data_IF_215771337352
#
_entry.id   IF_215771337352
#
_cell.length_a   1.000
_cell.length_b   1.000
_cell.length_c   1.000
_cell.angle_alpha   90.00
_cell.angle_beta   90.00
_cell.angle_gamma   90.00
#
_symmetry.space_group_name_H-M   'P 1'
#
loop_
_entity.id
_entity.type
_entity.pdbx_description
1 polymer ?
#
# COMPACT_ATOMS: atom_id res chain seq x y z
N UNK A 1 -42.88 -6.27 -9.34
CA UNK A 1 -42.17 -5.09 -8.87
C UNK A 1 -42.05 -5.01 -7.21
N UNK A 2 -40.61 -5.87 -6.39
CA UNK A 2 -40.07 -5.74 -5.72
C UNK A 2 -38.89 -6.21 -5.86
N UNK A 3 -37.74 -5.43 -5.67
CA UNK A 3 -36.44 -5.46 -6.02
C UNK A 3 -35.79 -4.46 -5.35
N UNK A 4 -36.41 -3.19 -5.20
CA UNK A 4 -35.57 -1.71 -5.07
C UNK A 4 -35.29 -1.94 -3.37
N UNK A 5 -35.92 -2.49 -2.44
CA UNK A 5 -35.84 -2.77 -1.14
C UNK A 5 -34.56 -3.52 -0.65
N UNK A 6 -34.22 -4.39 -1.38
CA UNK A 6 -32.65 -5.19 -0.58
C UNK A 6 -31.55 -4.62 -1.33
N UNK A 7 -31.30 -4.22 -2.72
CA UNK A 7 -30.49 -3.18 -3.17
C UNK A 7 -30.48 -1.96 -2.75
N UNK A 8 -31.19 -1.11 -1.77
CA UNK A 8 -30.55 -0.19 -0.89
C UNK A 8 -30.21 -0.47 0.06
N UNK A 9 -30.27 -1.31 1.06
CA UNK A 9 -29.81 -1.57 1.96
C UNK A 9 -28.41 -2.35 1.90
N UNK A 10 -27.73 -2.60 1.07
CA UNK A 10 -26.51 -2.87 0.67
C UNK A 10 -25.60 -1.68 0.37
N UNK A 11 -26.20 -1.13 -0.72
CA UNK A 11 -25.41 0.34 -0.79
C UNK A 11 -25.47 0.97 0.09
N UNK A 12 -26.48 1.36 1.16
CA UNK A 12 -26.58 2.08 2.63
C UNK A 12 -25.40 1.44 3.27
N UNK A 13 -24.90 0.01 3.38
CA UNK A 13 -24.08 -0.30 4.67
C UNK A 13 -22.84 0.21 3.81
N UNK A 14 -22.66 -0.12 2.29
CA UNK A 14 -21.50 0.35 1.89
C UNK A 14 -20.81 1.77 2.04
N UNK A 15 -21.75 2.27 2.12
CA UNK A 15 -21.68 3.99 2.75
C UNK A 15 -21.06 4.08 3.62
N UNK A 16 -21.91 3.18 4.65
CA UNK A 16 -22.24 3.89 5.86
C UNK A 16 -19.97 3.28 6.04
N UNK A 17 -19.75 1.73 5.58
CA UNK A 17 -18.54 1.70 5.21
C UNK A 17 -17.37 2.19 4.99
N UNK A 18 -17.32 3.08 4.01
CA UNK A 18 -16.98 4.04 3.12
C UNK A 18 -16.60 5.27 4.54
N UNK A 19 -17.72 6.11 4.74
CA UNK A 19 -17.78 6.98 5.71
C UNK A 19 -16.95 6.60 6.83
N UNK A 20 -16.81 5.63 7.59
CA UNK A 20 -16.16 5.29 8.85
C UNK A 20 -14.61 5.08 8.70
N UNK A 21 -14.47 4.87 7.36
CA UNK A 21 -12.69 4.82 6.62
C UNK A 21 -12.92 6.30 6.36
N UNK A 22 -13.72 7.01 5.97
CA UNK A 22 -13.07 8.23 5.67
C UNK A 22 -12.63 9.44 7.39
N UNK A 23 -13.88 8.89 8.00
CA UNK A 23 -13.38 10.07 9.11
C UNK A 23 -12.33 9.09 10.01
N UNK A 24 -11.83 7.63 9.69
CA UNK A 24 -10.39 7.25 10.32
C UNK A 24 -9.33 8.02 9.73
N UNK A 25 -9.71 8.28 8.35
CA UNK A 25 -8.29 8.93 7.75
C UNK A 25 -8.15 10.44 7.72
N UNK A 26 -9.42 11.33 8.00
CA UNK A 26 -8.91 12.53 8.35
C UNK A 26 -8.49 12.58 9.61
N UNK A 27 -9.32 11.76 11.06
CA UNK A 27 -7.87 11.99 12.10
C UNK A 27 -6.47 11.57 12.05
N UNK A 28 -5.80 10.32 11.43
CA UNK A 28 -4.89 9.83 11.01
C UNK A 28 -4.13 11.33 10.39
N UNK A 29 -4.57 12.09 9.60
CA UNK A 29 -4.34 13.16 8.44
C UNK A 29 -4.18 14.22 9.25
N UNK A 30 -5.18 14.85 10.40
CA UNK A 30 -5.14 15.77 11.14
C UNK A 30 -4.45 15.45 12.11
N UNK A 31 -3.88 14.50 12.72
CA UNK A 31 -2.69 13.96 14.01
C UNK A 31 -1.93 14.06 13.26
N UNK A 32 -1.32 13.84 11.30
CA UNK A 32 0.28 14.11 11.53
C UNK A 32 0.25 15.79 11.06
N UNK A 33 -0.81 16.17 10.77
CA UNK A 33 -0.88 17.99 10.50
C UNK A 33 -0.48 18.68 12.09
N UNK A 34 -0.52 18.31 12.67
CA UNK A 34 -0.22 18.41 14.24
C UNK A 34 1.09 18.36 14.19
N UNK A 35 1.49 17.13 14.05
CA UNK A 35 3.04 16.58 14.23
C UNK A 35 3.76 17.15 13.49
N UNK A 36 3.57 17.45 12.19
CA UNK A 36 4.23 18.26 11.52
C UNK A 36 4.56 19.51 12.09
N UNK A 37 3.37 20.34 12.59
CA UNK A 37 3.95 21.73 12.64
C UNK A 37 4.28 22.01 14.16
N UNK A 38 4.34 20.49 15.17
CA UNK A 38 4.93 21.30 15.89
C UNK A 38 6.13 20.32 16.86
N UNK A 39 6.08 19.05 16.00
CA UNK A 39 7.41 17.84 16.21
C UNK A 39 8.16 17.70 14.60
N UNK A 40 8.82 18.47 14.15
CA UNK A 40 9.14 18.62 12.35
C UNK A 40 10.56 17.82 12.66
N UNK A 41 11.50 17.86 13.35
CA UNK A 41 12.61 17.24 13.62
C UNK A 41 13.11 15.39 14.19
N UNK A 42 11.99 15.59 15.01
CA UNK A 42 12.49 14.10 15.87
C UNK A 42 11.49 13.05 15.23
N UNK A 43 10.69 13.20 14.16
CA UNK A 43 9.47 12.11 13.81
C UNK A 43 9.45 11.77 12.60
N UNK A 44 10.76 11.47 11.98
CA UNK A 44 10.94 10.98 10.60
C UNK A 44 10.67 9.08 10.74
N UNK A 45 10.86 8.36 11.73
CA UNK A 45 10.47 6.61 11.21
C UNK A 45 8.96 7.01 11.69
N UNK A 46 8.47 7.98 12.58
CA UNK A 46 6.81 7.72 13.18
C UNK A 46 5.98 8.72 11.96
N UNK A 47 6.92 9.79 11.22
CA UNK A 47 6.15 9.87 10.19
C UNK A 47 5.85 9.08 8.74
N UNK A 48 7.06 8.16 8.33
CA UNK A 48 6.78 7.53 7.60
C UNK A 48 5.98 6.20 7.95
N UNK A 49 5.83 5.50 9.55
CA UNK A 49 5.18 4.92 9.84
C UNK A 49 3.49 5.38 9.53
N UNK A 50 3.03 6.40 10.23
CA UNK A 50 2.19 7.31 10.02
C UNK A 50 1.64 7.19 8.15
N UNK A 51 2.72 7.28 7.26
CA UNK A 51 2.27 7.48 5.75
C UNK A 51 1.95 5.94 5.22
N UNK A 52 2.70 5.47 5.90
CA UNK A 52 2.41 3.65 5.38
C UNK A 52 1.02 3.32 5.68
N UNK A 53 0.54 3.79 6.98
CA UNK A 53 -0.93 3.66 7.18
C UNK A 53 -1.87 4.57 6.38
N UNK A 54 -1.87 5.35 6.45
CA UNK A 54 -2.48 6.21 5.10
C UNK A 54 -2.67 5.51 3.59
N UNK A 55 -1.38 5.51 3.22
CA UNK A 55 -0.99 4.87 2.14
C UNK A 55 -2.05 3.22 2.19
N UNK A 56 -1.73 2.32 2.67
CA UNK A 56 -2.23 1.65 2.80
C UNK A 56 -4.45 1.42 3.43
N UNK A 57 -4.73 2.39 3.81
CA UNK A 57 -6.07 2.59 4.37
C UNK A 57 -6.28 3.29 3.02
N UNK A 58 -6.13 4.17 2.01
CA UNK A 58 -6.25 4.44 0.50
C UNK A 58 -6.58 3.56 -0.04
N UNK A 59 -5.74 2.58 -0.07
CA UNK A 59 -5.73 0.99 -0.63
C UNK A 59 -6.95 0.52 -0.82
N UNK A 60 -7.47 0.33 1.34
CA UNK A 60 -8.44 -0.29 1.10
C UNK A 60 -9.69 0.33 0.64
N UNK A 61 -9.60 1.33 1.07
CA UNK A 61 -11.22 2.40 0.14
C UNK A 61 -10.84 2.36 -0.97
N UNK A 62 -10.02 2.09 -1.46
CA UNK A 62 -10.15 1.65 -3.46
C UNK A 62 -10.90 0.59 -4.01
N UNK A 63 -10.49 -0.87 -2.78
CA UNK A 63 -10.87 -1.94 -3.27
C UNK A 63 -12.51 -1.91 -2.50
N UNK A 64 -13.13 -1.06 -1.86
CA UNK A 64 -14.24 -1.47 -1.30
C UNK A 64 -14.96 -0.67 -1.81
N UNK A 65 -14.84 0.13 -2.80
CA UNK A 65 -16.13 1.04 -3.41
C UNK A 65 -16.41 0.01 -4.03
N UNK A 66 -18.10 -0.47 -3.65
CA UNK A 66 -18.80 -1.32 -4.87
C UNK A 66 -19.36 -0.43 -6.30
N UNK A 67 -18.69 -1.33 -7.82
CA UNK A 67 -19.12 -0.79 -9.06
C UNK A 67 -20.50 -0.42 -9.07
N UNK A 68 -21.84 -0.69 -7.67
CA UNK A 68 -23.06 -0.44 -7.92
C UNK A 68 -23.45 0.62 -7.50
N UNK A 69 -22.36 1.32 -6.84
CA UNK A 69 -22.12 2.98 -6.15
C UNK A 69 -22.18 3.89 -7.59
N UNK A 70 -22.04 3.96 -8.27
CA UNK A 70 -21.63 4.20 -9.56
C UNK A 70 -23.12 4.62 -10.31
N UNK A 71 -24.12 3.54 -9.91
CA UNK A 71 -25.74 3.40 -10.52
C UNK A 71 -26.47 4.46 -9.55
N UNK A 72 -25.49 5.02 -8.78
CA UNK A 72 -26.77 5.92 -7.42
C UNK A 72 -26.03 7.58 -7.92
N UNK A 73 -27.07 8.59 -8.26
CA UNK A 73 -26.62 9.66 -8.02
C UNK A 73 -27.33 10.50 -6.48
N UNK A 74 -26.17 11.43 -5.96
CA UNK A 74 -26.35 11.94 -4.98
C UNK A 74 -27.28 13.27 -5.38
N UNK A 75 -28.23 13.75 -4.60
CA UNK A 75 -29.02 14.45 -4.14
C UNK A 75 -28.93 15.19 -3.05
N UNK A 76 -29.11 16.24 -2.65
CA UNK A 76 -29.35 17.24 -0.83
C UNK A 76 -30.67 16.84 -0.80
N UNK A 77 -30.70 15.69 0.20
CA UNK A 77 -31.51 15.65 1.09
C UNK A 77 -32.07 16.65 2.35
N UNK A 78 -31.05 17.26 2.89
CA UNK A 78 -31.45 18.20 4.05
C UNK A 78 -30.62 19.46 3.39
N UNK A 79 -31.38 20.59 3.89
CA UNK A 79 -30.58 21.72 3.48
C UNK A 79 -29.58 22.16 4.87
N UNK A 80 -28.28 22.82 3.65
CA UNK A 80 -26.98 22.96 4.52
C UNK A 80 -27.37 23.97 4.86
N UNK A 81 -26.12 24.95 6.33
CA UNK A 81 -26.52 25.83 6.93
C UNK A 81 -26.67 26.99 5.98
N UNK A 82 -25.31 27.27 4.89
CA UNK A 82 -25.10 27.46 3.75
C UNK A 82 -25.28 26.64 2.62
N UNK A 83 -26.60 27.58 2.00
CA UNK A 83 -26.78 26.88 0.01
C UNK A 83 -25.83 26.92 -0.57
N UNK A 84 -24.63 28.21 -0.61
CA UNK A 84 -23.69 28.06 -1.54
C UNK A 84 -23.10 26.58 -1.29
N UNK A 85 -22.63 25.73 -0.22
CA UNK A 85 -21.72 25.09 -0.01
C UNK A 85 -21.81 23.87 -0.75
N UNK A 86 -23.38 23.67 -1.42
CA UNK A 86 -23.83 22.10 -1.67
C UNK A 86 -23.24 21.55 -3.27
N UNK A 87 -22.87 22.96 -4.03
CA UNK A 87 -21.79 22.54 -5.05
C UNK A 87 -20.56 22.18 -5.15
N UNK A 88 -20.01 23.00 -4.02
CA UNK A 88 -18.35 22.67 -3.47
C UNK A 88 -18.33 21.03 -2.81
N UNK A 89 -19.81 20.48 -1.85
CA UNK A 89 -19.78 18.88 -1.16
C UNK A 89 -20.17 18.25 -2.89
N UNK A 90 -21.09 18.80 -3.62
CA UNK A 90 -21.20 17.32 -4.54
C UNK A 90 -20.30 17.77 -5.79
N UNK A 91 -18.85 18.25 -5.76
CA UNK A 91 -17.93 18.25 -7.08
C UNK A 91 -17.50 17.63 -7.12
N UNK A 92 -17.39 16.83 -8.49
CA UNK A 92 -16.82 15.65 -8.67
C UNK A 92 -15.85 16.41 -9.84
N UNK A 93 -15.58 17.48 -10.05
CA UNK A 93 -14.57 17.94 -10.89
C UNK A 93 -13.51 17.55 -10.11
N UNK A 94 -11.90 17.38 -10.21
CA UNK A 94 -10.87 16.81 -9.59
C UNK A 94 -10.08 18.55 -9.56
N UNK A 95 -8.98 18.27 -8.75
CA UNK A 95 -8.38 19.74 -8.86
C UNK A 95 -7.60 19.84 -9.60
N UNK A 96 -7.17 21.31 -9.68
CA UNK A 96 -6.48 21.66 -10.96
C UNK A 96 -4.75 21.07 -10.97
N UNK A 97 -4.43 20.63 -10.11
CA UNK A 97 -2.71 20.19 -9.85
C UNK A 97 -3.22 18.89 -10.54
N UNK A 98 -4.25 18.30 -10.41
CA UNK A 98 -4.40 16.64 -10.67
C UNK A 98 -4.66 16.33 -11.94
N UNK A 99 -5.56 17.63 -12.56
CA UNK A 99 -6.05 17.54 -13.83
C UNK A 99 -4.69 17.86 -14.70
N UNK A 100 -3.84 18.73 -14.64
CA UNK A 100 -2.10 19.26 -14.95
C UNK A 100 -1.47 17.88 -15.00
N UNK A 101 -1.58 17.41 -13.74
CA UNK A 101 -0.63 15.87 -13.67
C UNK A 101 -0.78 14.67 -15.27
N UNK A 102 -1.95 14.90 -15.09
CA UNK A 102 -2.83 13.61 -16.01
C UNK A 102 -2.50 14.32 -17.14
N UNK A 103 -2.98 15.42 -17.23
CA UNK A 103 -2.46 16.05 -18.77
C UNK A 103 -0.86 16.15 -19.78
N UNK A 104 0.20 16.15 -18.30
CA UNK A 104 1.66 15.94 -18.44
C UNK A 104 1.95 14.86 -18.90
N UNK A 105 1.21 13.07 -18.52
CA UNK A 105 1.24 11.84 -18.46
C UNK A 105 0.65 11.80 -19.90
N UNK A 106 -0.40 13.01 -20.71
CA UNK A 106 -0.80 11.95 -21.82
C UNK A 106 -0.05 12.60 -22.94
N UNK A 107 0.55 13.85 -22.70
CA UNK A 107 1.61 14.41 -23.49
C UNK A 107 2.48 13.52 -24.22
N UNK A 108 3.10 12.42 -23.57
CA UNK A 108 3.84 11.48 -23.78
C UNK A 108 3.69 10.03 -24.48
N UNK A 109 2.34 9.93 -24.50
CA UNK A 109 1.37 8.84 -25.37
C UNK A 109 1.74 8.78 -26.47
N UNK A 110 2.17 8.01 -27.55
CA UNK A 110 2.01 7.72 -28.89
C UNK A 110 0.50 7.23 -28.87
N UNK A 111 -0.23 8.12 -29.50
CA UNK A 111 -2.15 8.52 -29.92
C UNK A 111 -1.61 7.01 -31.24
N UNK A 112 -0.98 6.55 -31.45
CA UNK A 112 -1.10 6.06 -33.01
C UNK A 112 -1.49 4.62 -32.51
N UNK A 113 -1.18 3.96 -31.34
CA UNK A 113 -1.02 2.49 -30.70
C UNK A 113 -2.45 2.05 -31.26
N UNK A 114 -2.98 1.12 -32.18
CA UNK A 114 -4.05 0.21 -31.90
C UNK A 114 -4.74 -0.22 -30.65
N UNK A 115 -5.23 0.40 -30.17
CA UNK A 115 -6.60 -0.54 -28.83
C UNK A 115 -6.00 -2.23 -28.24
N UNK A 116 -6.01 -2.68 -29.70
CA UNK A 116 -6.16 -4.05 -29.64
C UNK A 116 -4.43 -4.74 -29.00
N UNK A 117 -3.41 -4.27 -29.72
CA UNK A 117 -2.29 -3.84 -29.32
C UNK A 117 -1.79 -3.93 -27.91
N UNK A 118 -2.25 -2.40 -28.01
CA UNK A 118 -1.97 -2.08 -26.32
C UNK A 118 -2.42 -3.09 -25.50
N UNK A 119 -3.76 -3.66 -25.35
CA UNK A 119 -4.35 -4.60 -24.40
C UNK A 119 -3.04 -5.99 -24.36
N UNK A 120 -2.58 -6.57 -25.75
CA UNK A 120 -1.62 -7.69 -25.48
C UNK A 120 -0.17 -6.74 -25.19
N UNK A 121 0.00 -5.79 -25.08
CA UNK A 121 1.33 -5.23 -24.17
C UNK A 121 0.81 -4.72 -22.99
N UNK A 122 -0.26 -4.55 -22.31
CA UNK A 122 -0.46 -4.52 -21.17
C UNK A 122 -0.42 -6.49 -20.23
N UNK A 123 -0.79 -7.09 -21.34
CA UNK A 123 -0.95 -8.39 -21.02
C UNK A 123 -0.04 -8.84 -20.65
N UNK A 124 1.19 -9.09 -21.69
CA UNK A 124 2.28 -9.66 -21.76
C UNK A 124 3.25 -8.64 -20.59
N UNK A 125 3.03 -7.60 -20.52
CA UNK A 125 3.75 -6.51 -19.46
C UNK A 125 3.35 -7.41 -17.57
N UNK A 126 2.00 -7.30 -17.55
CA UNK A 126 1.20 -8.09 -16.55
C UNK A 126 1.95 -9.53 -16.40
N UNK A 127 1.89 -10.12 -17.32
CA UNK A 127 2.78 -11.57 -17.52
C UNK A 127 4.13 -11.83 -16.61
N UNK A 128 4.69 -10.79 -17.42
CA UNK A 128 6.07 -10.62 -16.57
C UNK A 128 6.28 -10.39 -15.56
N UNK A 129 5.77 -9.51 -14.90
CA UNK A 129 5.58 -8.67 -13.40
C UNK A 129 5.13 -9.93 -12.56
N UNK A 130 3.96 -10.52 -12.87
CA UNK A 130 3.62 -11.43 -11.80
C UNK A 130 4.82 -12.55 -11.82
N UNK A 131 5.59 -13.25 -13.04
CA UNK A 131 6.34 -14.17 -13.35
C UNK A 131 7.59 -13.61 -12.47
N UNK A 132 8.28 -12.17 -12.26
CA UNK A 132 9.23 -11.46 -11.36
C UNK A 132 8.75 -11.89 -9.75
N UNK A 133 7.64 -10.91 -9.91
CA UNK A 133 7.51 -11.53 -8.62
C UNK A 133 7.07 -13.15 -7.72
N UNK A 134 6.86 -13.89 -8.60
CA UNK A 134 7.21 -15.57 -8.12
C UNK A 134 8.15 -15.73 -8.06
N UNK A 135 9.16 -15.26 -8.88
CA UNK A 135 11.22 -15.62 -8.54
C UNK A 135 11.58 -15.21 -7.71
N UNK A 136 11.33 -13.89 -7.47
CA UNK A 136 11.53 -13.13 -5.88
C UNK A 136 10.95 -14.00 -4.59
N UNK A 137 9.07 -13.86 -4.71
CA UNK A 137 8.87 -15.15 -3.93
C UNK A 137 9.47 -16.27 -3.71
N UNK A 138 10.07 -16.99 -4.11
CA UNK A 138 10.94 -17.96 -3.99
C UNK A 138 12.24 -17.89 -3.70
N UNK A 139 12.73 -17.01 -4.28
CA UNK A 139 14.16 -17.25 -3.54
C UNK A 139 14.20 -16.48 -2.04
N UNK A 140 13.21 -15.26 -1.80
CA UNK A 140 12.90 -15.37 -0.18
C UNK A 140 12.80 -16.58 0.85
N UNK A 141 11.80 -17.07 -0.02
CA UNK A 141 11.58 -18.29 0.86
C UNK A 141 12.57 -19.33 0.90
N UNK A 142 12.93 -19.43 -0.24
CA UNK A 142 14.36 -20.01 -0.07
C UNK A 142 15.79 -19.53 0.77
N UNK A 143 15.48 -18.46 1.01
CA UNK A 143 16.69 -17.63 1.84
C UNK A 143 15.99 -17.60 2.99
N UNK A 144 14.82 -17.56 3.57
CA UNK A 144 14.47 -17.63 5.01
C UNK A 144 14.48 -19.23 5.49
N UNK A 145 14.58 -20.25 4.50
CA UNK A 145 14.59 -21.53 4.66
C UNK A 145 16.08 -21.75 5.44
N UNK A 146 17.44 -20.95 4.58
CA UNK A 146 18.45 -21.54 4.56
C UNK A 146 18.66 -20.74 5.93
N UNK A 147 18.33 -19.52 6.33
CA UNK A 147 18.68 -18.56 7.53
C UNK A 147 17.86 -19.50 8.84
N UNK A 148 16.79 -20.28 9.03
CA UNK A 148 16.17 -21.06 9.82
C UNK A 148 17.05 -22.48 10.34
N UNK A 149 17.70 -22.51 9.47
CA UNK A 149 18.85 -24.22 9.24
C UNK A 149 19.72 -23.91 9.78
N UNK A 150 20.69 -22.50 9.79
CA UNK A 150 21.55 -22.02 10.58
C UNK A 150 21.12 -21.05 11.85
N UNK A 151 20.02 -21.10 11.98
CA UNK A 151 19.88 -20.42 13.55
C UNK A 151 19.58 -22.35 14.19
N UNK A 152 19.92 -23.04 14.13
CA UNK A 152 19.62 -24.34 14.68
C UNK A 152 20.78 -25.24 14.91
N UNK A 153 21.92 -24.93 14.01
CA UNK A 153 23.21 -25.41 13.86
C UNK A 153 24.36 -24.99 15.13
N UNK A 154 24.03 -25.42 16.25
CA UNK A 154 25.02 -25.12 17.61
C UNK A 154 26.36 -25.56 16.86
N UNK A 155 27.11 -24.16 16.95
CA UNK A 155 28.18 -24.24 16.41
C UNK A 155 28.91 -24.67 17.56
N UNK A 156 29.27 -25.67 17.59
CA UNK A 156 30.48 -26.53 18.09
C UNK A 156 31.71 -25.58 18.73
N UNK A 157 31.47 -25.68 20.08
CA UNK A 157 32.59 -25.17 20.60
C UNK A 157 33.68 -24.95 20.38
N UNK A 158 34.75 -24.92 19.86
CA UNK A 158 36.08 -25.41 19.22
C UNK A 158 36.84 -25.91 20.61
N UNK A 159 36.90 -27.24 20.72
CA UNK A 159 37.75 -28.31 21.87
C UNK A 159 39.09 -27.25 22.22
N UNK A 160 39.42 -26.54 21.34
CA UNK A 160 40.86 -26.05 21.63
C UNK A 160 40.92 -24.76 21.26
N UNK A 161 41.27 -23.71 22.14
CA UNK A 161 41.58 -22.38 21.38
C UNK A 161 43.21 -22.17 20.65
N UNK A 162 44.15 -22.89 21.51
CA UNK A 162 45.14 -22.93 20.78
C UNK A 162 45.58 -23.95 19.39
N UNK A 163 46.22 -23.58 18.68
CA UNK A 163 46.65 -24.37 17.59
C UNK A 163 47.96 -25.54 18.04
N UNK A 164 48.25 -26.77 17.15
CA UNK A 164 48.80 -27.83 17.98
C UNK A 164 50.36 -27.02 17.74
N UNK A 165 50.69 -26.27 16.81
CA UNK A 165 51.82 -25.42 16.89
C UNK A 165 52.17 -25.06 18.52
N UNK A 166 51.18 -24.28 18.76
CA UNK A 166 51.43 -23.68 20.28
C UNK A 166 51.59 -24.19 21.38
N UNK A 167 51.18 -25.30 21.30
CA UNK A 167 51.31 -27.06 22.36
C UNK A 167 52.41 -27.62 22.23
N UNK A 168 52.99 -27.64 20.93
CA UNK A 168 54.24 -27.77 21.08
C UNK A 168 55.24 -27.32 21.28
N UNK A 169 55.05 -25.95 21.23
CA UNK A 169 56.10 -24.85 21.68
C UNK A 169 56.29 -25.51 23.42
N UNK A 170 55.42 -25.01 23.65
CA UNK A 170 54.95 -25.32 25.26
C UNK A 170 55.93 -26.63 26.00
N UNK A 171 55.04 -27.74 25.13
CA UNK A 171 55.31 -29.31 25.44
C UNK A 171 56.48 -30.18 24.91
N UNK A 172 56.90 -29.55 24.37
CA UNK A 172 57.70 -30.32 23.17
C UNK A 172 57.04 -31.90 22.45
N UNK A 173 55.63 -31.91 22.35
CA UNK A 173 54.98 -32.85 21.95
C UNK A 173 53.82 -32.74 21.41
N UNK A 174 53.37 -33.26 20.20
CA UNK A 174 52.34 -33.35 19.42
C UNK A 174 51.09 -34.05 19.42
N UNK A 175 50.82 -34.13 21.02
CA UNK A 175 49.51 -35.03 21.57
C UNK A 175 47.86 -33.97 21.10
#
# INVERSE_FOLDING_TARGET
MQSSGRAGGDVDRALSSIRARADHLRHTVSRLEHNLAWNPASTWPELLSQYMVIAKQLENMNDEIPDLVQHFACVPRMSTPNSADIPLLLRTREDPEMEEAERQLLVGKARDINTEALQKMVAAHNDAVEGLEETFNDMSDGLLKAIRVNKYVVKSKPQSTQSQQFKYIESGSYE
#
